data_IF_597224715036
#
_entry.id   IF_597224715036
#
_cell.length_a   1.000
_cell.length_b   1.000
_cell.length_c   1.000
_cell.angle_alpha   90.00
_cell.angle_beta   90.00
_cell.angle_gamma   90.00
#
_symmetry.space_group_name_H-M   'P 1'
#
loop_
_entity.id
_entity.type
_entity.pdbx_description
1 polymer ?
#
# COMPACT_ATOMS: atom_id res chain seq x y z
N UNK A 1 10.14 31.26 19.26
CA UNK A 1 8.60 30.96 19.08
C UNK A 1 8.60 29.61 19.57
N UNK A 2 7.74 29.12 20.90
CA UNK A 2 7.27 28.21 21.49
C UNK A 2 6.62 27.04 20.34
N UNK A 3 7.71 25.85 19.79
CA UNK A 3 7.36 24.92 19.16
C UNK A 3 6.27 24.37 19.98
N UNK A 4 5.23 23.83 19.58
CA UNK A 4 4.39 22.91 20.54
C UNK A 4 4.90 21.56 20.64
N UNK A 5 5.91 21.46 22.11
CA UNK A 5 6.74 20.42 22.13
C UNK A 5 5.89 18.89 22.52
N UNK A 6 4.70 19.06 22.03
CA UNK A 6 3.70 17.86 22.54
C UNK A 6 4.39 16.54 21.86
N UNK A 7 4.49 15.75 22.79
CA UNK A 7 5.01 14.20 23.09
C UNK A 7 4.03 12.95 22.40
N UNK A 8 4.20 12.30 22.05
CA UNK A 8 3.25 11.14 21.73
C UNK A 8 3.74 10.15 22.20
N UNK A 9 3.36 9.62 23.48
CA UNK A 9 3.42 7.54 23.51
C UNK A 9 3.16 6.71 21.95
N UNK A 10 3.81 5.16 22.25
CA UNK A 10 3.56 4.48 21.49
C UNK A 10 2.02 4.36 21.33
N UNK A 11 0.70 3.92 22.44
CA UNK A 11 0.31 3.92 22.42
C UNK A 11 -0.86 5.06 21.53
N UNK A 12 -0.36 6.27 21.87
CA UNK A 12 -0.97 7.44 21.45
C UNK A 12 -0.64 7.30 19.52
N UNK A 13 0.57 7.36 19.52
CA UNK A 13 1.26 7.04 18.17
C UNK A 13 0.02 6.01 17.52
N UNK A 14 0.37 4.77 17.89
CA UNK A 14 -0.98 3.62 16.56
C UNK A 14 -2.36 4.42 16.90
N UNK A 15 -2.80 5.13 18.46
CA UNK A 15 -4.34 5.64 17.60
C UNK A 15 -4.14 6.45 16.76
N UNK A 16 -3.19 7.25 16.43
CA UNK A 16 -3.38 8.51 15.70
C UNK A 16 -2.75 7.95 14.42
N UNK A 17 -2.21 6.74 14.02
CA UNK A 17 -1.69 7.04 12.81
C UNK A 17 -2.11 5.24 11.97
N UNK A 18 -3.42 4.55 13.28
CA UNK A 18 -4.06 3.20 12.62
C UNK A 18 -3.05 2.32 12.68
N UNK A 19 -1.55 2.58 13.03
CA UNK A 19 -1.00 1.05 12.83
C UNK A 19 -1.27 0.58 14.36
N UNK A 20 -0.77 -0.92 14.22
CA UNK A 20 -0.88 -1.95 15.15
C UNK A 20 0.63 -1.55 16.07
N UNK A 21 0.57 -1.82 17.49
CA UNK A 21 2.18 -1.63 18.09
C UNK A 21 3.35 -2.85 17.29
N UNK A 22 2.86 -3.90 16.83
CA UNK A 22 3.62 -4.55 16.35
C UNK A 22 4.51 -3.72 15.18
N UNK A 23 3.37 -3.18 14.27
CA UNK A 23 3.73 -2.57 13.06
C UNK A 23 4.70 -1.72 13.74
N UNK A 24 4.39 -0.41 14.40
CA UNK A 24 5.24 0.64 15.15
C UNK A 24 6.49 0.24 15.56
N UNK A 25 6.58 -0.96 16.48
CA UNK A 25 8.30 -1.87 16.88
C UNK A 25 8.85 -1.63 16.02
N UNK A 26 7.95 -2.80 14.77
CA UNK A 26 9.07 -3.20 13.67
C UNK A 26 9.49 -1.82 12.67
N UNK A 27 8.67 -0.99 12.70
CA UNK A 27 9.16 0.30 11.67
C UNK A 27 10.19 1.30 12.74
N UNK A 28 10.21 1.48 13.93
CA UNK A 28 11.10 1.72 14.89
C UNK A 28 12.53 1.21 14.71
N UNK A 29 12.65 -0.50 15.03
CA UNK A 29 13.58 -1.26 15.05
C UNK A 29 14.38 -1.37 13.75
N UNK A 30 13.92 -1.24 12.72
CA UNK A 30 13.98 -1.02 10.91
C UNK A 30 15.14 0.25 10.90
N UNK A 31 14.95 1.14 11.75
CA UNK A 31 15.50 2.46 11.52
C UNK A 31 14.63 3.53 10.74
N UNK A 32 13.30 3.57 10.53
CA UNK A 32 12.12 3.84 9.37
C UNK A 32 12.15 5.41 10.11
N UNK A 33 12.39 5.33 10.83
CA UNK A 33 11.73 6.64 11.86
C UNK A 33 12.81 7.45 12.16
N UNK A 34 13.27 7.72 11.88
CA UNK A 34 14.67 8.03 11.82
C UNK A 34 14.83 9.46 13.50
N UNK A 35 14.19 9.76 13.93
CA UNK A 35 14.02 11.13 14.59
C UNK A 35 12.74 11.14 15.85
N UNK A 36 12.97 9.59 16.18
CA UNK A 36 12.02 8.85 17.35
C UNK A 36 13.21 8.99 18.64
N UNK A 37 12.27 9.99 19.40
CA UNK A 37 13.16 10.40 20.87
C UNK A 37 12.53 9.38 22.04
N UNK A 38 13.10 9.73 23.09
CA UNK A 38 12.76 8.69 24.22
C UNK A 38 12.87 9.84 25.56
N UNK A 39 11.83 9.48 26.20
CA UNK A 39 11.75 10.04 27.29
C UNK A 39 12.58 9.78 28.38
N UNK A 40 12.79 10.26 29.78
CA UNK A 40 13.55 10.29 30.93
C UNK A 40 13.35 8.81 31.47
N UNK A 41 12.60 7.57 30.82
CA UNK A 41 12.01 6.40 31.42
C UNK A 41 12.52 5.78 30.41
N UNK A 42 13.18 6.02 29.21
CA UNK A 42 13.75 5.00 28.22
C UNK A 42 12.57 4.41 27.42
N UNK A 43 11.24 5.16 27.30
CA UNK A 43 10.44 4.69 26.60
C UNK A 43 9.92 5.58 25.30
N UNK A 44 9.80 5.09 23.87
CA UNK A 44 10.02 5.79 22.91
C UNK A 44 8.86 6.71 22.53
N UNK A 45 8.61 8.04 22.25
CA UNK A 45 8.22 9.13 21.89
C UNK A 45 7.96 9.68 20.70
N UNK A 46 7.05 10.44 20.74
CA UNK A 46 6.79 10.90 18.78
C UNK A 46 6.36 11.95 18.62
N UNK A 47 7.13 13.14 18.42
CA UNK A 47 6.22 14.97 17.98
C UNK A 47 5.66 14.60 16.49
N UNK A 48 4.58 15.89 16.28
CA UNK A 48 3.67 15.78 14.52
C UNK A 48 4.32 15.19 14.22
N UNK A 49 6.27 15.94 13.55
CA UNK A 49 6.37 15.52 12.77
C UNK A 49 6.33 14.09 12.43
N UNK A 50 6.69 12.95 13.13
CA UNK A 50 7.17 11.61 13.40
C UNK A 50 5.69 10.63 13.07
N UNK A 51 4.25 11.53 13.79
CA UNK A 51 3.36 10.85 13.40
C UNK A 51 2.93 11.29 11.78
N UNK A 52 3.63 12.44 11.52
CA UNK A 52 2.95 12.35 9.61
C UNK A 52 3.69 11.98 8.81
N UNK A 53 5.15 11.55 9.51
CA UNK A 53 6.12 10.75 8.72
C UNK A 53 5.54 8.85 8.96
N UNK A 54 5.11 8.96 9.68
CA UNK A 54 5.08 7.42 10.28
C UNK A 54 3.47 7.48 9.00
N UNK A 55 2.73 8.33 8.40
CA UNK A 55 1.69 8.44 7.74
C UNK A 55 2.04 8.16 6.52
N UNK A 56 3.08 8.79 6.11
CA UNK A 56 3.70 8.68 5.09
C UNK A 56 4.32 7.14 4.29
N UNK A 57 4.88 6.64 5.63
CA UNK A 57 5.28 5.30 5.28
C UNK A 57 4.42 4.05 5.14
N UNK A 58 3.06 4.51 6.07
CA UNK A 58 1.98 3.81 5.42
C UNK A 58 1.47 3.72 4.07
N UNK A 59 1.67 5.22 3.67
CA UNK A 59 1.30 5.32 2.26
C UNK A 59 2.32 4.71 0.97
N UNK A 60 3.92 4.41 1.21
CA UNK A 60 4.61 4.19 0.37
C UNK A 60 4.67 2.73 0.54
N UNK A 61 4.44 1.59 1.40
CA UNK A 61 3.90 0.59 1.90
C UNK A 61 2.59 0.09 0.90
N UNK A 62 1.78 0.78 1.05
CA UNK A 62 0.55 0.59 0.26
C UNK A 62 1.01 1.00 -1.35
N UNK A 63 1.85 1.54 -1.63
CA UNK A 63 2.17 1.72 -3.06
C UNK A 63 2.99 0.52 -3.41
N UNK A 64 3.55 -0.64 -2.44
CA UNK A 64 4.30 -2.01 -2.59
C UNK A 64 5.59 -1.15 -2.49
N UNK A 65 6.34 -0.59 -1.77
CA UNK A 65 7.51 -0.75 -1.67
C UNK A 65 7.54 -1.58 -0.43
N UNK A 66 8.65 -2.24 -0.86
CA UNK A 66 9.68 -3.19 0.38
C UNK A 66 9.86 -2.17 1.58
N UNK A 67 10.36 -2.94 2.58
CA UNK A 67 11.60 -2.14 3.36
C UNK A 67 13.08 -1.99 2.79
N UNK A 68 13.41 -2.46 1.98
CA UNK A 68 14.60 -1.97 1.34
C UNK A 68 14.19 -0.98 0.62
N UNK A 69 13.30 -0.79 -0.35
CA UNK A 69 12.74 0.43 -0.83
C UNK A 69 12.42 1.40 0.19
N UNK A 70 11.98 1.67 1.16
CA UNK A 70 11.27 2.33 2.08
C UNK A 70 13.12 2.91 2.78
N UNK A 71 13.66 2.21 2.97
CA UNK A 71 14.91 3.01 3.62
C UNK A 71 15.79 3.74 2.75
N UNK A 72 15.37 3.39 1.53
CA UNK A 72 16.68 4.01 0.24
C UNK A 72 15.50 5.36 0.20
N UNK A 73 14.20 5.48 -0.33
CA UNK A 73 13.53 6.45 -0.48
C UNK A 73 14.13 7.44 0.88
N UNK A 74 13.93 7.04 2.00
CA UNK A 74 14.00 8.14 3.59
C UNK A 74 15.39 8.76 3.58
N UNK A 75 16.16 7.58 2.96
CA UNK A 75 17.74 8.28 3.37
C UNK A 75 17.63 9.78 1.68
N UNK A 76 17.43 9.55 1.27
CA UNK A 76 16.73 10.62 0.24
C UNK A 76 16.32 11.78 0.47
N UNK A 77 15.05 11.51 1.19
CA UNK A 77 14.38 12.11 2.04
C UNK A 77 15.18 12.55 2.98
N UNK A 78 16.02 12.34 3.91
CA UNK A 78 16.95 12.77 4.70
C UNK A 78 18.12 14.03 4.08
N UNK A 79 18.42 13.37 2.76
CA UNK A 79 19.49 14.79 2.21
C UNK A 79 18.59 15.58 1.53
N UNK A 80 17.51 15.95 1.96
CA UNK A 80 16.73 17.11 1.81
C UNK A 80 16.04 17.41 0.21
N UNK A 81 16.32 18.43 -0.20
CA UNK A 81 15.53 18.92 -1.65
C UNK A 81 16.26 18.73 -2.72
N UNK A 82 17.77 18.42 -2.72
CA UNK A 82 18.53 18.08 -3.72
C UNK A 82 18.33 16.79 -4.42
N UNK A 83 17.17 15.97 -3.53
CA UNK A 83 17.03 14.62 -4.21
C UNK A 83 15.93 14.40 -4.99
N UNK A 84 14.92 15.55 -4.94
CA UNK A 84 14.03 15.52 -5.20
C UNK A 84 13.65 14.50 -6.60
N UNK A 85 14.51 15.05 -7.45
CA UNK A 85 14.84 14.73 -9.13
C UNK A 85 14.90 12.81 -8.75
N UNK A 86 15.60 12.81 -7.86
CA UNK A 86 15.85 11.00 -7.51
C UNK A 86 14.24 10.04 -6.98
N UNK A 87 14.28 10.76 -6.14
CA UNK A 87 12.70 10.29 -5.51
C UNK A 87 11.73 10.30 -6.33
N UNK A 88 11.58 11.61 -7.41
CA UNK A 88 10.31 11.46 -8.69
C UNK A 88 10.42 10.04 -9.18
N UNK A 89 11.92 9.65 -9.73
CA UNK A 89 12.33 8.59 -10.49
C UNK A 89 11.51 7.07 -9.51
N UNK A 90 12.09 7.42 -8.31
CA UNK A 90 11.06 5.90 -7.49
C UNK A 90 9.33 5.75 -7.55
N UNK A 91 9.23 7.40 -7.34
CA UNK A 91 7.80 7.27 -7.45
C UNK A 91 6.96 7.16 -8.30
N UNK A 92 7.51 7.75 -9.62
CA UNK A 92 6.95 7.25 -11.23
C UNK A 92 6.91 5.56 -11.44
N UNK A 93 8.87 5.00 -11.06
CA UNK A 93 8.37 3.75 -11.34
C UNK A 93 7.11 2.84 -10.70
N UNK A 94 7.02 3.67 -9.45
CA UNK A 94 5.83 2.51 -8.53
C UNK A 94 4.52 2.82 -9.07
N UNK A 95 4.20 3.83 -9.84
CA UNK A 95 3.10 4.71 -9.98
C UNK A 95 2.75 3.57 -11.56
N UNK A 96 3.58 3.28 -12.21
CA UNK A 96 3.79 2.44 -13.39
C UNK A 96 3.49 1.16 -12.99
N UNK A 97 3.96 0.19 -12.12
CA UNK A 97 3.66 -1.25 -11.58
C UNK A 97 2.16 -0.82 -11.00
N UNK A 98 1.07 0.09 -9.79
CA UNK A 98 0.19 0.59 -9.59
C UNK A 98 -0.66 0.18 -10.85
N UNK A 99 -0.17 0.88 -11.80
CA UNK A 99 -1.58 1.27 -13.30
C UNK A 99 -1.29 -0.04 -13.64
N UNK A 100 -0.30 -0.77 -13.91
CA UNK A 100 -0.44 -2.35 -14.67
C UNK A 100 -1.29 -3.15 -13.80
N UNK A 101 -1.24 -3.22 -12.52
CA UNK A 101 -1.77 -4.40 -11.49
C UNK A 101 -3.57 -3.72 -11.33
N UNK A 102 -4.02 -2.39 -11.38
CA UNK A 102 -5.01 -1.71 -11.98
C UNK A 102 -5.95 -2.39 -13.19
N UNK A 103 -4.74 -2.60 -14.49
CA UNK A 103 -5.52 -3.06 -15.45
C UNK A 103 -5.53 -4.50 -15.24
N UNK A 104 -4.66 -5.15 -14.56
CA UNK A 104 -5.11 -6.91 -14.38
C UNK A 104 -6.27 -6.70 -13.41
N UNK A 105 -6.18 -6.33 -12.33
CA UNK A 105 -7.63 -6.25 -11.73
C UNK A 105 -8.70 -5.59 -12.50
N UNK A 106 -9.10 -4.56 -13.82
CA UNK A 106 -10.02 -4.35 -14.06
C UNK A 106 -10.37 -5.45 -15.55
N UNK A 107 -9.12 -6.12 -15.97
CA UNK A 107 -9.06 -7.41 -16.64
C UNK A 107 -9.96 -8.52 -16.13
N UNK A 108 -9.99 -8.89 -14.60
CA UNK A 108 -10.06 -9.55 -13.75
C UNK A 108 -11.91 -9.80 -13.84
N UNK A 109 -11.96 -8.42 -13.48
CA UNK A 109 -13.17 -7.79 -13.25
C UNK A 109 -14.41 -8.04 -14.73
N UNK A 110 -13.63 -7.51 -15.85
CA UNK A 110 -14.42 -7.87 -17.57
C UNK A 110 -14.77 -9.27 -17.43
N UNK A 111 -13.47 -9.97 -17.01
CA UNK A 111 -13.70 -11.47 -17.17
C UNK A 111 -14.81 -12.46 -16.59
N UNK A 112 -15.35 -11.73 -15.33
CA UNK A 112 -16.10 -12.18 -14.51
C UNK A 112 -17.78 -11.84 -14.55
N UNK A 113 -17.54 -10.19 -15.41
CA UNK A 113 -18.57 -9.69 -15.84
C UNK A 113 -19.04 -10.44 -17.50
N UNK A 114 -18.30 -11.06 -18.20
CA UNK A 114 -18.29 -11.93 -19.31
C UNK A 114 -19.07 -13.11 -18.94
N UNK A 115 -18.45 -13.82 -18.08
CA UNK A 115 -19.11 -15.02 -17.54
C UNK A 115 -20.30 -14.68 -16.90
N UNK A 116 -21.03 -14.45 -16.40
CA UNK A 116 -22.28 -13.76 -15.72
C UNK A 116 -23.00 -13.35 -16.95
N UNK A 117 -22.60 -12.62 -17.70
CA UNK A 117 -23.12 -12.26 -18.98
C UNK A 117 -23.66 -13.82 -20.05
N UNK A 118 -22.76 -14.51 -19.87
CA UNK A 118 -22.78 -15.72 -21.13
C UNK A 118 -23.62 -17.06 -20.19
N UNK A 119 -23.54 -17.03 -18.62
CA UNK A 119 -25.07 -17.60 -17.83
C UNK A 119 -26.24 -17.32 -18.11
N UNK A 120 -26.26 -15.86 -17.60
CA UNK A 120 -27.43 -15.20 -18.34
C UNK A 120 -28.65 -15.31 -19.40
N UNK A 121 -27.60 -15.22 -20.55
CA UNK A 121 -27.81 -15.75 -21.88
C UNK A 121 -28.04 -17.03 -22.04
N UNK A 122 -27.12 -17.82 -21.44
CA UNK A 122 -27.84 -19.64 -21.89
C UNK A 122 -28.86 -19.68 -20.80
N UNK A 123 -29.63 -18.96 -19.65
CA UNK A 123 -30.34 -19.10 -18.97
C UNK A 123 -31.70 -18.61 -19.61
N UNK A 124 -31.61 -17.92 -20.35
CA UNK A 124 -32.72 -17.27 -21.05
C UNK A 124 -32.82 -17.74 -22.61
N UNK A 125 -32.16 -18.47 -22.72
CA UNK A 125 -32.35 -19.22 -24.00
C UNK A 125 -31.62 -18.29 -25.03
N UNK A 126 -30.63 -17.81 -25.16
CA UNK A 126 -30.19 -16.46 -26.19
C UNK A 126 -29.62 -17.33 -26.41
N UNK A 127 -28.51 -18.01 -26.09
CA UNK A 127 -27.39 -18.69 -26.72
C UNK A 127 -27.18 -19.97 -26.15
N UNK A 128 -26.60 -20.75 -26.60
CA UNK A 128 -26.21 -22.59 -26.24
C UNK A 128 -25.38 -23.03 -25.10
N UNK A 129 -25.59 -23.12 -24.37
CA UNK A 129 -24.05 -23.73 -23.01
C UNK A 129 -22.78 -24.50 -23.91
N UNK A 130 -22.07 -23.93 -23.70
CA UNK A 130 -20.89 -24.97 -24.01
C UNK A 130 -19.71 -24.75 -23.13
N UNK A 131 -19.17 -25.77 -22.80
CA UNK A 131 -17.70 -26.08 -21.83
C UNK A 131 -16.71 -26.88 -22.09
N UNK A 132 -15.21 -26.24 -21.84
CA UNK A 132 -13.85 -26.47 -21.56
C UNK A 132 -13.76 -28.08 -20.96
N UNK A 133 -14.20 -28.32 -20.33
CA UNK A 133 -14.45 -29.54 -18.94
C UNK A 133 -15.16 -30.47 -19.34
N UNK A 134 -16.63 -30.31 -19.96
CA UNK A 134 -17.02 -31.52 -20.46
C UNK A 134 -17.93 -31.88 -21.46
N UNK A 135 -18.01 -32.64 -22.46
CA UNK A 135 -19.05 -32.78 -23.51
C UNK A 135 -20.65 -32.35 -23.39
N UNK A 136 -20.67 -31.51 -24.06
CA UNK A 136 -21.94 -30.89 -24.28
C UNK A 136 -23.32 -31.56 -25.32
N UNK A 137 -24.26 -30.95 -25.81
CA UNK A 137 -25.27 -31.40 -26.75
C UNK A 137 -24.81 -30.50 -28.41
N UNK A 138 -23.84 -29.62 -27.87
CA UNK A 138 -23.43 -28.44 -29.03
C UNK A 138 -22.32 -28.97 -29.70
N UNK A 139 -21.62 -30.06 -28.79
CA UNK A 139 -20.37 -30.65 -29.72
C UNK A 139 -20.09 -31.52 -30.35
N UNK A 140 -21.26 -31.53 -30.83
CA UNK A 140 -21.87 -33.10 -31.90
C UNK A 140 -21.87 -32.57 -33.21
N UNK A 141 -21.78 -31.32 -33.41
CA UNK A 141 -22.04 -30.20 -34.74
C UNK A 141 -20.97 -29.90 -35.22
#
# INVERSE_FOLDING_TARGET
>A
MAKNDKLYSMKETCEKTGLTYDALKFYCNEGLIPNVKRNKNNYRVFDDNDINWIKSLSCLKNCGMSIVEMKEYLNLCLKGEPTIPERKVILDAKLRELEHKKQEIQDSINYIHWKHQFYDDVLSGKTKYFSYLIKTENDDN
#
